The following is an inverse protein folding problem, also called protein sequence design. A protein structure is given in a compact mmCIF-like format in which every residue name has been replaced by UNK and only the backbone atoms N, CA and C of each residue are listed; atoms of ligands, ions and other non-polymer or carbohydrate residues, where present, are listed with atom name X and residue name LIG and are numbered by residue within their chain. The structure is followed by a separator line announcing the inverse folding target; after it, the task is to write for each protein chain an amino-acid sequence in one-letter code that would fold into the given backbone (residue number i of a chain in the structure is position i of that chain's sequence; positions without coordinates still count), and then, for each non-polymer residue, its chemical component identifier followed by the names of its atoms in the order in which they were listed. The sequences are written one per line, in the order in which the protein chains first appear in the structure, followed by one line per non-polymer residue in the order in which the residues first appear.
data_IF_741998793760
#
_entry.id   IF_741998793760
#
_cell.length_a   1.000
_cell.length_b   1.000
_cell.length_c   1.000
_cell.angle_alpha   90.00
_cell.angle_beta   90.00
_cell.angle_gamma   90.00
#
_symmetry.space_group_name_H-M   'P 1'
#
loop_
_entity.id
_entity.type
_entity.pdbx_description
1 polymer ?
#
# COMPACT_ATOMS: atom_id res chain seq x y z
N UNK A 1 -16.22 24.28 1.25
CA UNK A 1 -17.28 23.68 0.56
C UNK A 1 -18.36 22.88 0.85
N UNK A 2 -19.22 23.28 1.59
CA UNK A 2 -20.39 22.06 1.93
C UNK A 2 -21.16 21.47 0.70
N UNK A 3 -21.00 20.03 0.42
CA UNK A 3 -21.46 19.18 -0.96
C UNK A 3 -23.09 18.64 0.57
N UNK A 4 -23.94 19.26 -0.79
CA UNK A 4 -25.40 18.61 0.13
C UNK A 4 -25.46 17.15 -0.31
N UNK A 5 -25.92 16.26 0.38
CA UNK A 5 -26.32 15.40 0.70
C UNK A 5 -27.34 14.95 -0.57
N UNK A 6 -28.31 15.48 -1.24
CA UNK A 6 -28.92 15.50 -1.83
C UNK A 6 -29.27 16.48 -2.92
N UNK A 7 -29.30 15.95 -4.08
CA UNK A 7 -29.41 16.84 -5.56
C UNK A 7 -30.59 17.60 -5.43
N UNK A 8 -30.72 17.98 -6.39
CA UNK A 8 -31.51 19.46 -6.73
C UNK A 8 -33.12 18.14 -7.39
N UNK A 9 -32.68 16.84 -7.68
CA UNK A 9 -33.62 16.28 -8.41
C UNK A 9 -33.99 15.27 -6.67
N UNK A 10 -34.31 15.98 -5.79
CA UNK A 10 -34.42 15.27 -4.24
C UNK A 10 -33.78 13.66 -4.23
N UNK A 11 -32.92 13.24 -5.34
CA UNK A 11 -32.07 12.03 -4.95
C UNK A 11 -31.23 11.91 -4.02
N UNK A 12 -30.46 10.98 -3.42
CA UNK A 12 -29.49 11.14 -2.12
C UNK A 12 -28.39 10.57 -3.56
N UNK A 13 -27.27 11.58 -3.35
CA UNK A 13 -25.97 11.47 -3.57
C UNK A 13 -25.30 9.48 -3.09
N UNK A 14 -25.41 8.92 -4.30
CA UNK A 14 -25.00 7.61 -3.62
C UNK A 14 -23.87 6.95 -4.66
N UNK A 15 -22.22 7.52 -4.34
CA UNK A 15 -21.18 7.30 -4.61
C UNK A 15 -21.16 5.80 -4.35
N UNK A 16 -21.25 4.89 -5.26
CA UNK A 16 -20.47 3.60 -5.05
C UNK A 16 -18.26 3.99 -5.55
N UNK A 17 -18.27 2.80 -5.01
CA UNK A 17 -16.71 2.48 -5.24
C UNK A 17 -16.16 2.41 -6.88
N UNK A 18 -17.08 2.28 -7.59
CA UNK A 18 -16.91 2.04 -9.16
C UNK A 18 -17.18 3.87 -9.45
N UNK A 19 -18.02 3.97 -8.80
CA UNK A 19 -18.59 5.93 -9.44
C UNK A 19 -17.05 6.67 -9.05
N UNK A 20 -16.69 6.16 -8.29
CA UNK A 20 -14.99 7.45 -7.49
C UNK A 20 -13.74 6.52 -8.60
N UNK A 21 -13.75 5.05 -8.93
CA UNK A 21 -12.97 4.86 -9.59
C UNK A 21 -13.00 5.66 -11.43
N UNK A 22 -14.43 5.23 -11.42
CA UNK A 22 -14.40 6.08 -13.01
C UNK A 22 -14.48 7.83 -12.81
N UNK A 23 -14.62 8.76 -11.85
CA UNK A 23 -14.32 9.51 -11.67
C UNK A 23 -12.68 10.10 -11.24
N UNK A 24 -11.72 9.31 -10.86
CA UNK A 24 -10.41 9.32 -10.59
C UNK A 24 -9.78 9.22 -12.15
N UNK A 25 -10.09 8.17 -12.91
CA UNK A 25 -9.92 8.27 -14.59
C UNK A 25 -10.28 9.49 -14.99
N UNK A 26 -11.31 9.30 -15.27
CA UNK A 26 -11.51 10.98 -16.03
C UNK A 26 -11.05 12.11 -15.76
N UNK A 27 -10.54 12.36 -13.86
CA UNK A 27 -10.13 13.63 -13.45
C UNK A 27 -8.43 13.25 -13.91
N UNK A 28 -7.86 11.70 -13.71
CA UNK A 28 -6.56 11.53 -14.42
C UNK A 28 -6.31 12.22 -16.10
N UNK A 29 -7.48 11.87 -16.62
CA UNK A 29 -7.25 12.31 -17.69
C UNK A 29 -7.59 13.58 -18.40
N UNK A 30 -8.21 14.32 -17.81
CA UNK A 30 -8.34 15.79 -17.87
C UNK A 30 -7.35 16.45 -17.39
N UNK A 31 -6.45 16.10 -16.25
CA UNK A 31 -4.89 16.42 -16.34
C UNK A 31 -4.20 16.24 -17.26
N UNK A 32 -3.88 15.06 -18.24
CA UNK A 32 -3.12 14.59 -18.60
C UNK A 32 -3.52 15.79 -19.94
N UNK A 33 -4.41 16.18 -20.32
CA UNK A 33 -5.19 16.55 -21.82
C UNK A 33 -4.37 18.08 -21.40
N UNK A 34 -4.25 18.33 -19.99
CA UNK A 34 -4.13 20.13 -19.36
C UNK A 34 -2.37 20.00 -19.65
N UNK A 35 -1.70 19.22 -19.75
CA UNK A 35 -0.40 18.50 -19.84
C UNK A 35 0.61 17.95 -18.41
N UNK A 36 -0.27 17.98 -17.25
CA UNK A 36 -0.10 17.70 -16.25
C UNK A 36 0.23 16.07 -16.13
N UNK A 37 1.34 15.42 -15.27
CA UNK A 37 1.22 13.82 -15.11
C UNK A 37 0.49 13.51 -14.45
N UNK A 38 -0.60 12.81 -14.46
CA UNK A 38 -1.28 11.70 -13.51
C UNK A 38 -1.59 10.72 -14.31
N UNK A 39 -1.78 10.19 -12.73
CA UNK A 39 -1.97 8.47 -12.98
C UNK A 39 -3.45 8.10 -12.26
N UNK A 40 -4.77 7.31 -12.17
CA UNK A 40 -5.35 6.87 -11.97
C UNK A 40 -5.39 5.18 -11.06
N UNK A 41 -4.05 4.37 -11.92
CA UNK A 41 -3.95 3.09 -11.43
C UNK A 41 -3.92 2.85 -10.16
N UNK A 42 -4.68 1.44 -9.94
CA UNK A 42 -4.83 1.41 -8.59
C UNK A 42 -3.25 0.86 -7.42
N UNK A 43 -3.17 1.21 -6.34
CA UNK A 43 -1.81 1.35 -5.44
C UNK A 43 -1.42 0.16 -5.56
N UNK A 44 -2.39 -1.16 -5.68
CA UNK A 44 -1.42 -2.64 -5.63
C UNK A 44 -1.04 -2.74 -7.10
N UNK A 45 -1.78 -2.11 -7.88
CA UNK A 45 -1.18 -2.56 -9.73
C UNK A 45 0.62 -1.68 -9.08
N UNK A 46 0.39 -0.71 -8.74
CA UNK A 46 2.18 0.28 -8.47
C UNK A 46 3.08 0.07 -7.47
N UNK A 47 2.57 -1.48 -6.78
CA UNK A 47 3.47 -1.76 -5.72
C UNK A 47 3.08 -1.15 -4.45
N UNK A 48 2.29 0.02 -4.15
CA UNK A 48 2.26 0.59 -3.12
C UNK A 48 1.63 -0.23 -1.84
N UNK A 49 2.22 -1.22 -1.20
CA UNK A 49 1.29 -1.41 0.03
C UNK A 49 1.52 -0.49 1.14
N UNK A 50 0.78 -0.21 1.82
CA UNK A 50 0.33 0.86 2.60
C UNK A 50 -0.51 0.61 3.62
N UNK A 51 -0.43 0.11 4.71
CA UNK A 51 -1.72 -0.40 5.66
C UNK A 51 -3.12 0.92 5.69
N UNK A 52 -4.16 0.29 5.44
CA UNK A 52 -5.33 0.65 5.90
C UNK A 52 -5.65 1.50 6.32
N UNK A 53 -5.13 2.50 7.34
CA UNK A 53 -5.43 3.05 8.38
C UNK A 53 -6.69 4.31 8.01
N UNK A 54 -8.10 4.04 9.09
CA UNK A 54 -8.62 5.33 8.91
C UNK A 54 -8.16 6.68 8.82
N UNK A 55 -8.61 7.82 8.51
CA UNK A 55 -7.51 9.49 8.99
C UNK A 55 -7.27 9.60 10.47
N UNK A 56 -8.39 9.16 11.08
CA UNK A 56 -8.28 9.83 12.92
C UNK A 56 -6.94 8.80 13.26
N UNK A 57 -6.80 7.18 13.01
CA UNK A 57 -5.92 6.63 13.42
C UNK A 57 -4.65 6.74 12.54
N UNK A 58 -4.48 7.42 11.28
CA UNK A 58 -3.74 7.94 10.75
C UNK A 58 -2.50 8.95 11.38
N UNK A 59 -3.06 9.82 11.34
CA UNK A 59 -3.24 11.20 12.55
C UNK A 59 -2.59 10.81 13.63
N UNK A 60 -3.28 10.57 14.40
CA UNK A 60 -2.81 10.02 16.32
C UNK A 60 -1.54 9.01 15.78
N UNK A 61 -1.28 8.32 14.67
CA UNK A 61 -0.27 7.20 14.51
C UNK A 61 0.98 8.58 14.36
N UNK A 62 0.19 9.78 13.48
CA UNK A 62 1.93 10.47 13.45
C UNK A 62 1.98 11.17 14.35
N UNK A 63 1.38 11.76 15.36
CA UNK A 63 2.15 12.36 16.36
C UNK A 63 2.40 11.36 17.91
N UNK A 64 2.34 9.99 17.58
CA UNK A 64 2.54 9.18 18.42
C UNK A 64 1.54 8.69 19.64
N UNK A 65 0.20 9.13 18.75
CA UNK A 65 -0.95 9.29 20.30
C UNK A 65 -1.69 7.77 20.11
N UNK A 66 -1.35 7.23 19.33
CA UNK A 66 -2.06 5.86 18.59
C UNK A 66 -2.10 4.88 19.46
N UNK A 67 -3.26 4.83 20.56
CA UNK A 67 -3.37 3.63 21.44
C UNK A 67 -3.42 2.18 20.36
N UNK A 68 -4.61 2.22 19.54
CA UNK A 68 -4.60 0.97 18.51
C UNK A 68 -2.86 0.90 18.10
N UNK A 69 -1.98 1.52 17.49
CA UNK A 69 -0.81 1.26 17.30
C UNK A 69 -0.30 0.41 18.79
N UNK A 70 -0.02 1.43 19.63
CA UNK A 70 0.30 0.67 21.15
C UNK A 70 0.36 -0.65 21.18
N UNK A 71 -1.19 -1.17 20.86
CA UNK A 71 -1.93 -2.67 21.65
C UNK A 71 -1.11 -2.96 20.60
N UNK A 72 -1.59 -2.84 18.99
CA UNK A 72 -0.76 -4.28 18.44
C UNK A 72 0.75 -4.32 18.78
N UNK A 73 1.83 -3.15 18.46
CA UNK A 73 3.07 -3.49 19.08
C UNK A 73 3.05 -3.99 20.30
N UNK A 74 2.61 -4.22 21.49
CA UNK A 74 2.69 -4.51 22.91
C UNK A 74 2.08 -6.12 22.51
N UNK A 75 1.13 -6.49 21.55
CA UNK A 75 0.44 -7.87 20.82
C UNK A 75 1.85 -8.70 20.53
N UNK A 76 2.50 -7.81 19.34
CA UNK A 76 3.54 -8.40 18.72
C UNK A 76 5.25 -8.60 19.44
N UNK A 77 5.04 -7.75 20.85
CA UNK A 77 6.48 -7.87 21.84
C UNK A 77 6.11 -9.09 22.54
N UNK A 78 4.67 -9.17 22.79
CA UNK A 78 4.40 -10.71 23.63
C UNK A 78 4.81 -11.65 22.65
N UNK A 79 4.42 -11.54 21.29
CA UNK A 79 4.58 -13.08 20.46
C UNK A 79 6.62 -13.40 20.36
N UNK A 80 6.95 -12.50 20.11
CA UNK A 80 8.40 -12.75 19.87
C UNK A 80 8.97 -12.58 21.69
N UNK A 81 8.24 -12.36 22.39
CA UNK A 81 8.83 -13.34 23.81
C UNK A 81 8.89 -14.79 24.02
N UNK A 82 7.66 -14.75 23.59
CA UNK A 82 6.66 -15.93 23.45
C UNK A 82 7.54 -16.97 22.86
N UNK A 83 7.52 -17.09 21.52
CA UNK A 83 7.68 -17.30 20.24
C UNK A 83 6.69 -18.34 19.86
N UNK A 84 5.34 -17.37 20.33
CA UNK A 84 4.25 -18.61 19.73
C UNK A 84 3.78 -17.25 18.67
N UNK A 85 4.04 -17.46 17.04
CA UNK A 85 3.81 -16.61 15.95
C UNK A 85 2.24 -17.04 15.67
N UNK A 86 1.41 -16.66 15.46
CA UNK A 86 0.20 -16.47 15.08
C UNK A 86 0.10 -16.48 13.54
N UNK A 87 -0.67 -17.44 13.11
CA UNK A 87 -0.95 -17.04 11.62
C UNK A 87 -1.36 -15.76 11.16
N UNK A 88 -1.21 -15.49 9.84
CA UNK A 88 -1.90 -14.17 9.31
C UNK A 88 -3.12 -14.70 8.42
N UNK A 89 -4.02 -14.07 8.40
CA UNK A 89 -4.66 -15.18 7.03
C UNK A 89 -4.76 -13.52 6.40
N UNK A 90 -4.55 -12.57 6.25
CA UNK A 90 -4.17 -11.65 5.31
C UNK A 90 -3.03 -11.73 4.44
N UNK A 91 -1.68 -12.23 4.89
CA UNK A 91 -0.53 -12.26 3.93
C UNK A 91 -1.02 -13.18 3.09
N UNK A 92 -1.90 -14.33 2.98
CA UNK A 92 -2.02 -15.17 2.20
C UNK A 92 -2.36 -14.84 0.80
N UNK A 93 -3.37 -13.42 1.11
CA UNK A 93 -4.42 -12.38 0.46
C UNK A 93 -3.09 -11.48 -0.06
N UNK A 94 -2.60 -10.77 0.49
CA UNK A 94 -1.59 -10.27 0.14
C UNK A 94 -0.40 -10.47 -0.83
N UNK A 95 -0.31 -11.84 -0.44
CA UNK A 95 1.10 -12.71 -1.25
C UNK A 95 0.18 -13.27 -2.59
N UNK A 96 -1.01 -13.67 -2.83
CA UNK A 96 -1.91 -13.87 -4.10
C UNK A 96 -1.77 -12.78 -5.14
N UNK A 97 -2.22 -11.76 -4.49
CA UNK A 97 -2.56 -10.38 -4.70
C UNK A 97 -1.49 -9.57 -5.91
N UNK A 98 -0.35 -10.08 -4.83
CA UNK A 98 1.63 -9.77 -5.16
C UNK A 98 2.00 -10.19 -6.51
N UNK A 99 1.43 -12.04 -6.77
CA UNK A 99 2.04 -12.50 -7.81
C UNK A 99 1.12 -12.33 -8.62
N UNK A 100 -0.21 -11.80 -8.49
CA UNK A 100 -1.37 -11.68 -10.18
C UNK A 100 -0.67 -10.31 -10.49
N UNK A 101 -0.15 -9.49 -9.76
CA UNK A 101 0.44 -8.03 -9.90
C UNK A 101 1.74 -7.97 -10.75
N UNK A 102 2.60 -8.69 -10.54
CA UNK A 102 4.17 -9.29 -10.99
C UNK A 102 3.49 -10.39 -12.34
N UNK A 103 2.91 -11.34 -12.47
CA UNK A 103 2.61 -11.48 -13.49
C UNK A 103 1.97 -10.91 -14.76
N UNK A 104 1.18 -9.90 -14.34
CA UNK A 104 0.69 -8.80 -15.32
C UNK A 104 1.55 -8.19 -16.31
N UNK A 105 2.43 -7.87 -14.66
CA UNK A 105 3.53 -6.81 -15.36
C UNK A 105 4.44 -7.46 -16.80
N UNK A 106 5.06 -8.72 -16.18
CA UNK A 106 5.63 -9.60 -17.05
C UNK A 106 5.07 -10.01 -18.19
N UNK A 107 3.69 -9.96 -18.21
CA UNK A 107 2.88 -10.05 -19.70
C UNK A 107 2.81 -8.40 -20.53
N UNK A 108 2.60 -7.83 -19.69
CA UNK A 108 2.81 -6.24 -20.59
C UNK A 108 4.45 -6.51 -21.07
N UNK A 109 5.39 -6.64 -20.22
CA UNK A 109 6.94 -6.68 -20.90
C UNK A 109 6.81 -7.15 -22.02
N UNK A 110 6.23 -8.61 -21.87
CA UNK A 110 6.52 -9.42 -23.36
C UNK A 110 5.61 -9.17 -24.34
N UNK A 111 4.79 -8.82 -24.21
CA UNK A 111 3.63 -7.82 -25.42
C UNK A 111 4.82 -6.63 -25.96
N UNK A 112 5.22 -5.82 -24.99
CA UNK A 112 6.40 -4.62 -25.72
C UNK A 112 7.26 -5.46 -26.45
N UNK A 113 7.81 -6.60 -25.74
CA UNK A 113 9.38 -6.88 -26.97
C UNK A 113 8.35 -7.08 -28.12
N UNK A 114 7.32 -7.98 -27.76
CA UNK A 114 6.45 -8.78 -29.89
C UNK A 114 6.45 -7.19 -30.21
N UNK A 115 6.48 -5.98 -29.41
CA UNK A 115 6.05 -4.46 -30.67
C UNK A 115 7.04 -3.78 -30.85
N UNK A 116 8.18 -4.48 -30.12
CA UNK A 116 9.77 -4.11 -30.28
C UNK A 116 9.96 -2.65 -29.90
N UNK A 117 9.50 -2.79 -28.69
CA UNK A 117 9.46 -2.00 -27.67
C UNK A 117 10.50 -1.94 -26.69
N UNK A 118 12.10 -2.50 -26.90
CA UNK A 118 12.66 -3.42 -25.90
C UNK A 118 12.91 -2.38 -24.83
N UNK A 119 13.26 -0.92 -24.59
CA UNK A 119 13.69 -0.12 -24.04
C UNK A 119 12.27 -0.17 -23.07
N UNK A 120 11.07 -0.14 -23.38
CA UNK A 120 9.88 0.05 -22.34
C UNK A 120 9.70 -1.22 -21.66
N UNK A 121 10.31 -2.29 -22.16
CA UNK A 121 10.12 -3.77 -21.66
C UNK A 121 11.01 -3.79 -20.64
N UNK A 122 12.42 -3.87 -21.14
CA UNK A 122 13.50 -3.71 -19.58
C UNK A 122 12.78 -2.15 -18.26
N UNK A 123 12.23 -1.28 -18.73
CA UNK A 123 12.00 -0.56 -18.11
C UNK A 123 11.00 -0.97 -16.79
N UNK A 124 9.90 -2.01 -17.35
CA UNK A 124 8.95 -2.94 -16.47
C UNK A 124 9.73 -3.31 -15.88
N UNK A 125 10.39 -4.45 -16.19
CA UNK A 125 11.57 -5.58 -16.00
C UNK A 125 11.67 -4.90 -14.91
N UNK A 126 12.37 -3.87 -14.80
CA UNK A 126 13.26 -3.11 -13.38
C UNK A 126 12.35 -2.55 -12.85
N UNK A 127 11.22 -2.19 -13.27
CA UNK A 127 9.97 -1.67 -12.21
C UNK A 127 9.82 -3.16 -11.21
N UNK A 128 9.44 -4.10 -11.95
CA UNK A 128 8.91 -5.61 -11.29
C UNK A 128 10.13 -5.49 -9.78
N UNK A 129 11.00 -5.56 -10.29
CA UNK A 129 12.40 -5.87 -9.85
C UNK A 129 12.74 -5.12 -8.54
N UNK A 130 12.14 -3.76 -8.73
CA UNK A 130 12.75 -2.48 -7.52
C UNK A 130 11.05 -2.10 -6.67
N UNK A 131 9.80 -3.49 -6.91
CA UNK A 131 9.08 -3.04 -6.17
C UNK A 131 9.16 -3.93 -4.78
N UNK A 132 8.74 -3.16 -3.65
CA UNK A 132 8.98 -3.13 -2.19
C UNK A 132 8.28 -4.88 -1.79
N UNK A 133 9.05 -4.97 -0.47
CA UNK A 133 8.57 -6.59 -0.51
C UNK A 133 7.51 -6.52 0.41
N UNK A 134 6.58 -7.44 0.18
CA UNK A 134 4.91 -7.50 0.63
C UNK A 134 5.45 -7.52 2.11
N UNK A 135 4.94 -7.01 3.37
CA UNK A 135 4.68 -6.69 4.54
C UNK A 135 3.41 -6.56 4.69
N UNK A 136 3.06 -7.19 5.82
CA UNK A 136 1.63 -6.79 7.04
C UNK A 136 2.16 -5.93 8.05
N UNK A 137 1.11 -4.86 8.37
CA UNK A 137 1.49 -4.57 8.97
C UNK A 137 2.02 -4.99 10.53
N UNK A 138 1.69 -6.07 11.03
CA UNK A 138 2.10 -7.00 11.88
C UNK A 138 4.00 -7.56 11.62
N UNK A 139 4.08 -7.50 10.22
CA UNK A 139 5.35 -7.89 10.20
C UNK A 139 6.39 -6.39 10.09
N UNK A 140 5.59 -5.03 9.88
CA UNK A 140 6.50 -4.17 9.75
C UNK A 140 6.54 -3.52 11.52
N UNK A 141 5.73 -4.14 12.15
CA UNK A 141 5.92 -3.72 13.14
C UNK A 141 7.00 -4.40 14.23
N UNK A 142 7.19 -5.69 13.31
CA UNK A 142 7.98 -6.97 14.38
C UNK A 142 9.41 -6.48 13.67
N UNK A 143 9.74 -6.18 12.63
CA UNK A 143 10.84 -6.00 11.90
C UNK A 143 11.23 -4.47 12.99
N UNK A 144 10.48 -3.62 13.32
CA UNK A 144 11.27 -1.93 13.34
C UNK A 144 11.26 -2.45 15.05
N UNK A 145 10.47 -3.59 15.90
CA UNK A 145 10.88 -3.82 17.33
C UNK A 145 12.17 -4.33 17.57
N UNK A 146 12.40 -5.13 16.50
CA UNK A 146 13.70 -5.99 16.40
C UNK A 146 15.14 -5.41 16.08
N UNK A 147 14.91 -4.24 15.31
CA UNK A 147 15.98 -3.65 14.94
C UNK A 147 15.89 -2.17 16.17
N UNK A 148 14.98 -2.34 17.06
CA UNK A 148 15.33 -1.15 17.94
C UNK A 148 15.91 -1.77 19.06
N UNK A 149 15.69 -3.20 19.14
CA UNK A 149 16.45 -3.85 20.37
C UNK A 149 17.48 -4.41 19.91
N UNK A 150 18.09 -4.34 18.84
CA UNK A 150 19.62 -4.06 18.31
C UNK A 150 20.62 -3.60 18.47
N UNK A 151 19.68 -2.02 18.11
CA UNK A 151 20.17 -0.76 18.27
C UNK A 151 20.23 -0.25 19.78
N UNK A 152 19.86 -1.14 20.71
CA UNK A 152 19.98 -1.11 22.09
C UNK A 152 20.90 -1.62 22.71
N UNK A 153 21.27 -3.10 21.95
CA UNK A 153 22.42 -3.84 22.69
C UNK A 153 23.72 -3.87 22.06
N UNK A 154 23.59 -2.66 20.53
CA UNK A 154 24.89 -1.84 20.41
C UNK A 154 25.25 -0.98 20.78
N UNK A 155 24.52 -0.31 21.79
CA UNK A 155 24.32 0.67 22.74
C UNK A 155 25.13 0.16 23.87
N UNK A 156 24.63 -0.48 24.27
CA UNK A 156 24.82 -1.27 25.73
C UNK A 156 26.66 -1.96 25.70
N UNK A 157 27.32 -2.69 24.51
CA UNK A 157 28.08 -3.07 24.18
C UNK A 157 29.24 -2.05 23.93
N UNK A 158 28.64 -1.07 23.24
CA UNK A 158 29.74 0.40 23.24
C UNK A 158 30.15 0.96 24.16
N UNK A 159 29.64 0.95 25.12
CA UNK A 159 29.91 1.39 26.85
C UNK A 159 31.09 0.58 27.77
#
# INVERSE_FOLDING_TARGET
MVVKAMGDDGRRLNIRRETLRGWRREFARHLRDQGVAANATDRQVRGVVKPQKTDGIYRAALRRASTHYRQRAEAVARELTSGDVKPEPGRVRLLATRREVVRGWNEVADNLVLQDQVDLALAVRNFVKRLPPERTEREWIRDRLLEQSRARDDRDRSR
#
